data_IF_793072678294
#
_entry.id   IF_793072678294
#
_cell.length_a   1.000
_cell.length_b   1.000
_cell.length_c   1.000
_cell.angle_alpha   90.00
_cell.angle_beta   90.00
_cell.angle_gamma   90.00
#
_symmetry.space_group_name_H-M   'P 1'
#
loop_
_entity.id
_entity.type
_entity.pdbx_description
1 polymer ?
#
# COMPACT_ATOMS: atom_id res chain seq x y z
N UNK A 1 -17.69 41.35 4.20
CA UNK A 1 -17.57 39.90 5.01
C UNK A 1 -17.31 39.25 4.06
N UNK A 2 -15.87 38.64 3.98
CA UNK A 2 -15.21 37.46 3.06
C UNK A 2 -16.18 36.65 3.65
N UNK A 3 -16.63 35.84 2.29
CA UNK A 3 -17.16 34.39 2.09
C UNK A 3 -16.07 33.65 2.93
N UNK A 4 -16.01 32.64 4.09
CA UNK A 4 -15.40 31.87 4.71
C UNK A 4 -15.37 30.58 3.35
N UNK A 5 -13.72 30.72 2.92
CA UNK A 5 -13.94 29.35 1.79
C UNK A 5 -14.41 28.25 2.57
N UNK A 6 -14.63 27.55 1.81
CA UNK A 6 -15.65 25.85 2.03
C UNK A 6 -13.91 25.05 1.99
N UNK A 7 -13.69 24.23 2.71
CA UNK A 7 -12.35 23.70 3.38
C UNK A 7 -12.25 22.67 1.80
N UNK A 8 -13.49 22.60 1.05
CA UNK A 8 -13.42 21.89 -0.22
C UNK A 8 -13.10 22.48 -1.43
N UNK A 9 -12.90 23.98 -0.95
CA UNK A 9 -12.61 25.21 -2.45
C UNK A 9 -10.58 25.18 -1.96
N UNK A 10 -10.26 24.54 -1.42
CA UNK A 10 -8.92 24.60 -1.25
C UNK A 10 -8.28 23.93 -1.51
N UNK A 11 -8.53 23.05 -2.28
CA UNK A 11 -8.21 21.79 -2.91
C UNK A 11 -8.51 22.32 -4.71
N UNK A 12 -7.06 22.01 -5.49
CA UNK A 12 -6.90 21.53 -6.73
C UNK A 12 -8.07 20.68 -6.92
N UNK A 13 -9.00 20.98 -8.50
CA UNK A 13 -9.84 19.37 -8.76
C UNK A 13 -8.81 18.23 -9.14
N UNK A 14 -8.85 17.58 -9.05
CA UNK A 14 -8.28 16.52 -9.52
C UNK A 14 -8.18 16.01 -11.06
N UNK A 15 -9.48 16.73 -12.18
CA UNK A 15 -9.00 17.06 -13.37
C UNK A 15 -8.27 17.91 -14.03
N UNK A 16 -8.27 18.75 -12.93
CA UNK A 16 -7.34 19.98 -13.45
C UNK A 16 -5.67 19.64 -13.49
N UNK A 17 -5.40 19.12 -12.60
CA UNK A 17 -3.87 19.17 -11.84
C UNK A 17 -3.95 17.73 -10.70
N UNK A 18 -4.08 16.49 -10.85
CA UNK A 18 -4.07 15.00 -10.25
C UNK A 18 -2.90 15.61 -9.48
N UNK A 19 -1.79 15.62 -9.80
CA UNK A 19 -0.52 15.87 -8.99
C UNK A 19 -0.72 16.84 -7.01
N UNK A 20 -1.12 17.92 -7.85
CA UNK A 20 -1.89 19.43 -7.26
C UNK A 20 -2.48 18.57 -6.25
N UNK A 21 -3.77 17.96 -6.87
CA UNK A 21 -4.95 17.48 -5.93
C UNK A 21 -4.30 16.64 -4.61
N UNK A 22 -3.40 15.39 -5.06
CA UNK A 22 -3.01 14.75 -4.23
C UNK A 22 -2.14 15.21 -3.05
N UNK A 23 -1.62 16.21 -3.35
CA UNK A 23 -0.79 16.78 -2.63
C UNK A 23 -1.57 17.80 -1.47
N UNK A 24 -2.53 18.52 -2.15
CA UNK A 24 -3.49 19.03 -1.41
C UNK A 24 -4.30 18.20 -0.07
N UNK A 25 -4.78 16.91 -0.89
CA UNK A 25 -5.45 16.31 0.25
C UNK A 25 -4.17 15.43 1.18
N UNK A 26 -3.24 15.12 1.12
CA UNK A 26 -2.87 14.39 1.97
C UNK A 26 -2.27 16.08 3.08
N UNK A 27 -2.18 17.14 2.52
CA UNK A 27 -2.23 18.45 3.49
C UNK A 27 -3.25 18.50 4.53
N UNK A 28 -4.10 19.06 3.29
CA UNK A 28 -5.65 19.37 3.98
C UNK A 28 -6.25 18.17 5.23
N UNK A 29 -6.16 17.01 4.80
CA UNK A 29 -6.40 15.99 5.59
C UNK A 29 -5.52 15.64 6.74
N UNK A 30 -4.49 16.45 6.36
CA UNK A 30 -3.23 16.57 7.77
C UNK A 30 -2.88 15.27 7.73
N UNK A 31 -2.11 13.93 6.95
CA UNK A 31 -1.77 13.13 6.83
C UNK A 31 -0.40 12.78 6.86
N UNK A 32 0.44 14.26 6.25
CA UNK A 32 1.79 14.90 6.54
C UNK A 32 2.19 15.53 6.61
N UNK A 33 3.74 16.23 7.38
CA UNK A 33 4.11 17.42 6.96
C UNK A 33 5.46 17.54 6.52
N UNK A 34 5.83 18.37 6.29
CA UNK A 34 7.78 18.28 5.52
C UNK A 34 8.27 18.70 6.81
N UNK A 35 9.53 18.19 6.77
CA UNK A 35 10.57 18.03 7.57
C UNK A 35 11.89 18.91 7.30
N UNK A 36 12.99 19.77 8.06
CA UNK A 36 14.02 20.29 7.77
C UNK A 36 14.84 19.53 6.71
N UNK A 37 14.82 17.97 6.37
CA UNK A 37 15.33 16.91 5.72
C UNK A 37 14.40 16.40 4.38
N UNK A 38 14.93 17.37 3.49
CA UNK A 38 14.02 17.13 2.23
C UNK A 38 14.11 15.68 1.89
N UNK A 39 12.89 15.63 1.33
CA UNK A 39 11.96 14.18 1.62
C UNK A 39 11.73 13.05 2.15
N UNK A 40 12.01 13.55 3.57
CA UNK A 40 11.81 13.01 4.54
C UNK A 40 10.11 13.65 5.10
N UNK A 41 9.72 12.84 5.76
CA UNK A 41 8.18 13.79 5.84
C UNK A 41 7.82 13.28 7.46
N UNK A 42 7.08 14.28 7.94
CA UNK A 42 5.99 13.89 9.55
C UNK A 42 5.00 13.04 8.72
N UNK A 43 4.76 11.68 9.55
CA UNK A 43 3.67 10.95 9.14
C UNK A 43 2.73 11.77 10.57
N UNK A 44 1.34 12.68 10.62
CA UNK A 44 1.15 13.11 11.42
C UNK A 44 -0.01 11.88 11.94
N UNK A 45 -0.68 12.68 13.06
CA UNK A 45 -1.47 11.47 13.75
C UNK A 45 -2.56 10.73 13.14
N UNK A 46 -3.28 11.64 12.49
CA UNK A 46 -4.20 11.03 11.17
C UNK A 46 -3.69 9.87 10.13
N UNK A 47 -2.51 10.25 9.84
CA UNK A 47 -1.79 9.75 8.57
C UNK A 47 -1.18 8.14 9.43
N UNK A 48 -0.80 8.65 10.36
CA UNK A 48 0.28 7.33 11.41
C UNK A 48 -0.92 6.25 11.89
N UNK A 49 -2.45 6.49 12.29
CA UNK A 49 -3.17 5.90 12.35
C UNK A 49 -3.80 4.79 11.33
N UNK A 50 -3.89 5.57 10.58
CA UNK A 50 -4.01 4.39 8.83
C UNK A 50 -2.95 3.25 9.33
N UNK A 51 -1.64 3.45 9.41
CA UNK A 51 -0.54 2.82 9.28
C UNK A 51 -0.96 1.80 10.43
N UNK A 52 -0.96 2.14 11.72
CA UNK A 52 -1.27 1.17 12.60
C UNK A 52 -2.26 0.20 12.70
N UNK A 53 -3.82 0.73 11.76
CA UNK A 53 -4.21 -0.34 11.23
C UNK A 53 -4.12 -1.24 10.01
N UNK A 54 -2.99 -0.59 9.34
CA UNK A 54 -2.74 -1.64 8.36
C UNK A 54 -1.89 -3.01 8.86
N UNK A 55 -1.07 -2.34 9.98
CA UNK A 55 0.11 -2.94 10.61
C UNK A 55 -0.66 -4.10 11.55
N UNK A 56 -1.89 -3.78 12.26
CA UNK A 56 -2.72 -4.54 13.13
C UNK A 56 -3.33 -5.23 12.18
N UNK A 57 -3.75 -5.59 10.68
CA UNK A 57 -4.90 -6.17 9.89
C UNK A 57 -3.75 -7.10 9.11
N UNK A 58 -2.44 -6.89 8.92
CA UNK A 58 -1.48 -7.69 8.55
C UNK A 58 -1.06 -8.38 9.04
N UNK A 59 -0.37 -7.79 10.23
CA UNK A 59 0.31 -8.66 11.39
C UNK A 59 -0.23 -9.78 12.23
N UNK A 60 -1.63 -9.97 11.93
CA UNK A 60 -2.69 -10.82 12.14
C UNK A 60 -2.44 -11.84 11.13
N UNK A 61 -2.88 -11.42 10.31
CA UNK A 61 -2.41 -12.62 8.98
C UNK A 61 -1.14 -13.36 8.99
N UNK A 62 -0.09 -12.37 9.36
CA UNK A 62 0.93 -13.33 8.84
C UNK A 62 1.20 -14.17 10.30
N UNK A 63 1.05 -14.33 11.32
CA UNK A 63 1.32 -14.74 12.48
C UNK A 63 0.27 -16.03 12.43
N UNK A 64 -1.14 -16.01 11.69
CA UNK A 64 -1.90 -17.31 11.21
C UNK A 64 -1.07 -18.16 9.95
N UNK A 65 -0.52 -18.18 9.74
CA UNK A 65 1.24 -18.64 8.94
C UNK A 65 1.96 -19.00 9.60
N UNK A 66 2.51 -18.58 10.93
CA UNK A 66 3.22 -18.92 11.62
C UNK A 66 4.77 -17.99 11.25
N UNK A 67 4.46 -16.48 10.67
CA UNK A 67 5.49 -15.97 10.96
C UNK A 67 5.58 -15.26 12.43
N UNK A 68 6.84 -14.97 12.40
CA UNK A 68 7.27 -13.98 13.89
C UNK A 68 7.54 -13.19 13.56
N UNK A 69 7.61 -11.86 14.48
CA UNK A 69 8.45 -10.60 14.17
C UNK A 69 9.74 -10.67 15.33
N UNK A 70 10.46 -10.56 14.69
CA UNK A 70 11.92 -9.55 15.15
C UNK A 70 12.12 -8.18 14.59
N UNK A 71 13.64 -7.88 15.43
CA UNK A 71 13.97 -6.51 15.28
C UNK A 71 15.44 -6.69 15.06
N UNK A 72 15.86 -6.29 13.97
CA UNK A 72 17.07 -6.14 13.22
C UNK A 72 18.09 -4.67 13.89
N UNK A 73 18.79 -4.49 13.47
CA UNK A 73 19.85 -3.10 14.14
C UNK A 73 19.56 -2.54 12.37
N UNK A 74 19.15 -1.29 12.34
CA UNK A 74 19.39 -0.74 11.09
C UNK A 74 20.87 -0.17 10.22
N UNK A 75 21.47 -0.66 10.93
CA UNK A 75 23.46 -0.44 10.56
C UNK A 75 23.75 -1.47 9.56
N UNK A 76 24.43 -1.38 8.45
CA UNK A 76 24.70 -2.62 7.53
C UNK A 76 26.07 -2.27 7.73
N UNK A 77 27.24 -2.40 7.49
CA UNK A 77 28.68 -3.12 7.53
C UNK A 77 28.83 -2.75 6.09
N UNK A 78 29.53 -1.85 5.15
CA UNK A 78 29.73 -2.56 3.69
C UNK A 78 30.40 -3.58 3.29
N UNK A 79 31.02 -4.04 4.10
CA UNK A 79 31.24 -5.22 3.68
C UNK A 79 30.55 -6.54 3.48
N UNK A 80 29.53 -6.31 4.78
CA UNK A 80 28.04 -7.09 4.59
C UNK A 80 27.79 -6.67 3.75
N UNK A 81 27.05 -5.53 2.94
CA UNK A 81 26.29 -5.13 1.88
C UNK A 81 27.06 -6.06 0.49
N UNK A 82 28.20 -5.73 0.32
CA UNK A 82 29.17 -6.35 -0.60
C UNK A 82 29.26 -7.88 -1.03
N UNK A 83 28.39 -8.82 -0.07
CA UNK A 83 28.49 -10.15 0.05
C UNK A 83 27.87 -10.61 -1.17
N UNK A 84 26.92 -9.50 -2.07
CA UNK A 84 26.17 -10.33 -2.58
C UNK A 84 26.06 -9.51 -4.21
N UNK A 85 26.46 -9.36 -4.91
CA UNK A 85 27.00 -8.14 -5.70
C UNK A 85 25.63 -7.56 -6.91
N UNK A 86 24.73 -8.36 -7.15
CA UNK A 86 23.82 -7.92 -8.44
C UNK A 86 22.87 -7.40 -7.08
N UNK A 87 22.61 -7.50 -5.74
CA UNK A 87 21.49 -6.85 -4.52
C UNK A 87 22.80 -5.26 -4.25
N UNK A 88 24.10 -5.23 -4.34
CA UNK A 88 24.71 -3.96 -3.85
C UNK A 88 24.56 -2.97 -5.13
N UNK A 89 24.17 -3.52 -6.38
CA UNK A 89 24.42 -2.98 -7.59
C UNK A 89 23.23 -2.26 -7.74
N UNK A 90 21.78 -2.88 -7.78
CA UNK A 90 20.75 -2.45 -7.07
C UNK A 90 20.42 -1.24 -6.19
N UNK A 91 21.00 -1.47 -5.42
CA UNK A 91 20.76 -0.27 -4.36
C UNK A 91 21.76 0.93 -3.34
N UNK A 92 23.09 0.44 -4.50
CA UNK A 92 24.12 1.10 -4.38
C UNK A 92 24.56 3.15 -4.40
N UNK A 93 23.09 3.01 -5.69
CA UNK A 93 23.19 4.48 -5.70
C UNK A 93 22.34 5.47 -4.68
N UNK A 94 21.44 4.40 -3.58
CA UNK A 94 20.30 5.04 -2.78
C UNK A 94 20.55 5.06 -1.45
N UNK A 95 21.91 4.16 -1.19
CA UNK A 95 22.26 4.07 0.13
C UNK A 95 22.33 5.26 0.90
N UNK A 96 22.38 6.06 1.85
CA UNK A 96 22.90 6.80 3.42
C UNK A 96 23.88 6.33 3.70
N UNK A 97 24.94 7.37 3.69
CA UNK A 97 26.22 5.93 4.01
C UNK A 97 26.40 7.12 6.01
N UNK A 98 26.65 5.74 7.11
CA UNK A 98 27.19 7.11 8.26
C UNK A 98 29.16 6.87 8.25
N UNK A 99 29.57 7.50 7.99
CA UNK A 99 30.72 7.72 8.60
C UNK A 99 31.80 8.07 9.82
N UNK A 100 30.99 8.54 10.52
CA UNK A 100 31.53 8.64 11.99
C UNK A 100 30.75 8.09 13.19
N UNK A 101 31.09 7.63 13.83
CA UNK A 101 30.46 7.07 15.47
C UNK A 101 30.38 8.37 16.77
N UNK A 102 29.70 9.32 16.83
CA UNK A 102 30.18 10.52 17.44
C UNK A 102 30.77 11.24 16.77
N UNK A 103 32.33 11.63 17.36
CA UNK A 103 33.28 12.91 16.38
C UNK A 103 34.46 11.51 16.13
N UNK A 104 34.27 10.54 16.07
CA UNK A 104 35.19 9.67 15.47
C UNK A 104 35.04 9.09 14.17
N UNK A 105 36.10 9.26 12.75
CA UNK A 105 35.21 8.48 11.88
C UNK A 105 35.69 7.04 12.02
N UNK A 106 34.52 6.49 11.60
CA UNK A 106 34.86 4.83 11.34
C UNK A 106 35.83 4.04 10.68
N UNK A 107 36.17 3.11 11.00
CA UNK A 107 37.19 2.24 10.45
C UNK A 107 36.56 1.71 9.04
N UNK A 108 35.87 1.19 9.24
CA UNK A 108 34.37 0.55 8.31
C UNK A 108 32.85 1.65 7.80
N UNK A 109 32.55 2.06 6.98
CA UNK A 109 31.62 2.94 6.70
C UNK A 109 30.48 2.26 6.82
N UNK A 110 29.05 2.56 7.51
CA UNK A 110 28.33 1.92 7.88
C UNK A 110 26.76 2.44 6.57
N UNK A 111 26.10 1.43 6.06
CA UNK A 111 24.98 2.09 5.28
C UNK A 111 23.68 2.18 6.23
N UNK A 112 22.96 2.81 6.62
CA UNK A 112 21.38 2.84 7.03
C UNK A 112 20.85 2.20 6.17
N UNK A 113 20.17 0.96 6.40
CA UNK A 113 19.56 0.12 6.04
C UNK A 113 18.50 0.51 4.76
N UNK A 114 18.73 -0.12 3.33
CA UNK A 114 17.66 0.25 2.13
C UNK A 114 16.87 -0.58 2.35
N UNK A 115 17.03 -1.92 2.89
CA UNK A 115 16.66 -3.22 2.88
C UNK A 115 17.42 -4.50 3.73
N UNK A 116 16.89 -5.18 4.16
CA UNK A 116 17.64 -6.07 5.11
C UNK A 116 17.82 -7.39 4.37
N UNK A 117 18.06 -8.27 3.59
CA UNK A 117 18.18 -9.25 3.12
C UNK A 117 19.70 -9.61 3.67
N UNK A 118 20.73 -8.54 3.35
CA UNK A 118 22.17 -8.97 4.06
C UNK A 118 22.29 -9.08 6.01
N UNK A 119 21.97 -8.27 6.08
CA UNK A 119 21.09 -8.33 7.73
C UNK A 119 20.65 -10.17 8.07
N UNK A 120 19.24 -10.19 7.59
CA UNK A 120 18.54 -11.47 7.40
C UNK A 120 19.92 -12.83 7.53
N UNK A 121 20.27 -12.22 6.68
CA UNK A 121 21.27 -13.38 5.90
C UNK A 121 22.54 -13.67 6.92
N UNK A 122 22.92 -12.59 7.41
CA UNK A 122 23.72 -12.59 8.42
C UNK A 122 23.49 -13.36 9.71
N UNK A 123 22.58 -13.23 10.34
CA UNK A 123 21.21 -13.76 11.07
C UNK A 123 21.17 -15.07 11.05
N UNK A 124 21.00 -15.65 9.46
CA UNK A 124 20.28 -17.31 9.41
C UNK A 124 21.57 -17.69 9.39
N UNK A 125 22.90 -17.67 9.21
CA UNK A 125 24.00 -17.78 8.87
C UNK A 125 24.26 -18.25 10.14
N UNK A 126 24.29 -17.92 10.98
CA UNK A 126 24.17 -18.34 12.80
C UNK A 126 23.60 -19.72 13.08
N UNK A 127 22.18 -18.84 12.75
CA UNK A 127 21.10 -19.23 13.57
C UNK A 127 20.69 -21.03 12.94
N UNK A 128 20.53 -21.12 11.61
CA UNK A 128 20.74 -22.47 10.97
C UNK A 128 21.93 -23.20 11.17
N UNK A 129 21.27 -24.71 11.64
CA UNK A 129 22.78 -25.86 11.63
C UNK A 129 21.97 -26.99 10.99
N UNK A 130 21.00 -27.03 11.02
CA UNK A 130 20.03 -28.57 10.90
C UNK A 130 18.80 -28.26 9.92
N UNK A 131 18.19 -29.16 9.64
CA UNK A 131 17.05 -29.15 9.32
C UNK A 131 15.66 -29.00 9.96
N UNK A 132 16.08 -29.08 11.65
CA UNK A 132 15.28 -29.17 12.68
C UNK A 132 15.15 -27.34 12.94
N UNK A 133 15.95 -26.13 12.63
CA UNK A 133 15.73 -24.98 12.52
C UNK A 133 15.18 -24.31 11.44
N UNK A 134 14.30 -25.20 10.65
CA UNK A 134 13.81 -24.61 9.35
C UNK A 134 12.10 -25.34 9.85
N UNK A 135 11.26 -24.40 9.36
CA UNK A 135 11.61 -23.08 8.11
C UNK A 135 11.96 -22.10 9.05
N UNK A 136 12.26 -21.37 9.21
CA UNK A 136 12.83 -19.63 9.53
C UNK A 136 11.60 -18.72 8.69
N UNK A 137 10.74 -17.95 9.94
CA UNK A 137 10.03 -17.60 9.26
C UNK A 137 9.80 -15.94 9.57
N UNK A 138 10.86 -15.10 9.64
CA UNK A 138 10.48 -13.85 10.44
C UNK A 138 10.13 -12.26 9.73
N UNK A 139 9.96 -11.88 9.91
CA UNK A 139 9.18 -10.23 9.71
C UNK A 139 9.47 -9.40 10.85
N UNK A 140 9.84 -7.93 9.77
CA UNK A 140 10.16 -7.19 10.88
C UNK A 140 9.20 -5.80 10.49
N UNK A 141 8.58 -4.81 11.24
CA UNK A 141 8.33 -3.50 11.61
C UNK A 141 9.49 -2.84 11.44
N UNK A 142 9.64 -1.80 10.52
CA UNK A 142 10.40 -0.75 10.39
C UNK A 142 10.68 0.05 9.88
N UNK A 143 11.93 1.20 9.79
CA UNK A 143 12.00 1.81 8.65
C UNK A 143 12.88 1.70 7.66
N UNK A 144 13.19 2.05 6.47
CA UNK A 144 14.13 2.16 5.85
C UNK A 144 14.46 3.48 5.13
N UNK A 145 15.76 3.79 4.32
CA UNK A 145 16.09 4.67 3.81
C UNK A 145 16.51 4.34 2.64
N UNK A 146 15.93 5.25 1.57
CA UNK A 146 16.42 4.66 0.07
C UNK A 146 16.64 6.34 -0.78
N UNK A 147 17.93 7.21 -0.95
CA UNK A 147 18.13 8.47 -0.72
C UNK A 147 17.69 8.88 -2.47
N UNK A 148 16.28 8.91 -2.42
CA UNK A 148 15.57 9.13 -3.43
C UNK A 148 15.90 10.57 -4.10
N UNK A 149 16.05 10.85 -5.55
CA UNK A 149 15.91 12.17 -5.65
C UNK A 149 14.68 13.35 -6.05
N UNK A 150 13.69 12.12 -6.73
CA UNK A 150 12.61 12.53 -6.52
C UNK A 150 11.82 12.12 -5.77
N UNK A 151 10.96 13.02 -4.83
CA UNK A 151 10.01 12.70 -3.64
C UNK A 151 8.65 13.22 -3.65
N UNK A 152 7.65 12.66 -3.34
CA UNK A 152 5.93 12.57 -3.38
C UNK A 152 5.43 11.96 -2.08
N UNK A 153 4.98 12.58 -1.14
CA UNK A 153 4.26 11.71 0.00
C UNK A 153 3.36 10.47 -0.05
N UNK A 154 4.19 9.58 1.09
CA UNK A 154 3.50 7.81 0.68
C UNK A 154 4.17 7.34 -0.23
N UNK A 155 4.21 7.66 -1.46
CA UNK A 155 4.78 7.02 -2.70
C UNK A 155 6.34 6.99 -2.91
N UNK A 156 7.06 7.88 -2.59
CA UNK A 156 8.10 7.99 -2.78
C UNK A 156 8.95 8.64 -1.46
N UNK A 157 9.57 8.72 -0.50
CA UNK A 157 10.21 9.11 0.07
C UNK A 157 11.47 8.66 0.60
N UNK A 158 12.08 9.47 1.45
CA UNK A 158 13.70 8.76 1.60
C UNK A 158 13.97 8.08 2.70
N UNK A 159 12.98 8.05 3.79
CA UNK A 159 12.47 7.28 4.70
C UNK A 159 11.04 6.86 4.93
N UNK A 160 11.00 5.70 4.75
CA UNK A 160 9.65 5.39 5.33
C UNK A 160 9.36 4.12 5.78
N UNK A 161 8.01 3.64 6.28
CA UNK A 161 8.15 2.96 6.94
C UNK A 161 7.56 1.52 6.30
N UNK A 162 7.22 0.43 6.62
CA UNK A 162 7.43 -0.62 6.10
C UNK A 162 6.94 -2.12 7.32
N UNK A 163 6.79 -2.98 6.41
CA UNK A 163 6.95 -4.63 6.76
C UNK A 163 7.91 -4.96 6.21
N UNK A 164 8.95 -6.29 6.06
CA UNK A 164 9.97 -7.01 5.42
C UNK A 164 9.57 -8.35 6.35
N UNK A 165 9.16 -9.05 5.59
CA UNK A 165 9.63 -10.55 5.65
C UNK A 165 10.39 -11.07 4.78
N UNK A 166 11.42 -11.84 6.14
CA UNK A 166 12.66 -12.52 5.29
C UNK A 166 12.67 -14.58 5.43
N UNK A 167 12.79 -15.26 4.69
CA UNK A 167 12.53 -16.15 5.18
C UNK A 167 13.73 -17.43 5.02
N UNK A 168 13.83 -18.56 5.31
CA UNK A 168 14.43 -19.43 5.03
C UNK A 168 13.67 -21.24 5.33
N UNK A 169 13.88 -21.74 3.86
CA UNK A 169 13.55 -23.32 3.89
C UNK A 169 14.34 -24.21 3.39
N UNK A 170 13.93 -25.48 3.63
CA UNK A 170 14.74 -26.64 3.14
C UNK A 170 14.64 -26.69 2.02
N UNK A 171 13.42 -26.42 0.98
CA UNK A 171 13.31 -26.66 -0.55
C UNK A 171 13.14 -26.09 -0.96
N UNK A 172 12.89 -25.65 -2.32
CA UNK A 172 13.11 -24.80 -3.37
C UNK A 172 11.15 -24.52 -3.44
N UNK A 173 10.87 -25.86 -3.70
CA UNK A 173 9.29 -25.62 -3.69
C UNK A 173 8.70 -25.07 -2.10
N UNK A 174 8.67 -25.60 -1.21
CA UNK A 174 8.53 -24.82 0.25
C UNK A 174 8.99 -23.18 0.17
N UNK A 175 9.92 -22.97 -0.54
CA UNK A 175 10.15 -21.50 -0.78
C UNK A 175 9.03 -20.43 -1.42
N UNK A 176 8.74 -21.18 -2.85
CA UNK A 176 8.20 -21.02 -3.80
C UNK A 176 6.70 -20.76 -3.12
N UNK A 177 6.28 -22.05 -2.65
CA UNK A 177 4.57 -21.97 -1.81
C UNK A 177 4.70 -20.37 -1.01
N UNK A 178 5.78 -20.50 -0.23
CA UNK A 178 5.99 -19.18 1.11
C UNK A 178 6.00 -17.77 -0.01
N UNK A 179 6.57 -17.71 -1.03
CA UNK A 179 6.36 -16.39 -1.94
C UNK A 179 5.30 -16.81 -2.10
N UNK A 180 4.21 -17.21 -3.13
CA UNK A 180 2.82 -17.61 -3.40
C UNK A 180 1.76 -16.91 -2.32
N UNK A 181 1.68 -17.41 -0.77
CA UNK A 181 1.19 -17.71 -0.10
C UNK A 181 0.92 -16.17 0.45
N UNK A 182 2.24 -15.82 0.41
CA UNK A 182 2.46 -13.88 1.19
C UNK A 182 2.15 -12.98 -0.01
N UNK A 183 1.87 -13.38 -1.14
CA UNK A 183 1.53 -12.41 -2.19
C UNK A 183 -0.15 -12.05 -2.36
N UNK A 184 -0.26 -13.73 -2.21
CA UNK A 184 -2.35 -13.81 -1.52
C UNK A 184 -2.48 -13.16 -0.47
N UNK A 185 -1.96 -13.21 0.11
CA UNK A 185 -2.27 -12.18 2.06
C UNK A 185 -2.32 -10.77 1.44
N UNK A 186 -1.37 -10.23 0.61
CA UNK A 186 -1.76 -9.09 0.57
C UNK A 186 -2.59 -8.68 -0.63
N UNK A 187 -2.63 -9.29 -1.66
CA UNK A 187 -3.73 -9.40 -2.45
C UNK A 187 -5.46 -9.18 -1.79
N UNK A 188 -5.43 -10.27 -0.73
CA UNK A 188 -6.52 -10.01 -0.18
C UNK A 188 -6.77 -9.04 0.87
N UNK A 189 -5.82 -8.67 1.56
CA UNK A 189 -5.65 -7.57 2.15
C UNK A 189 -6.20 -6.56 1.58
N UNK A 190 -5.59 -6.19 0.31
CA UNK A 190 -5.72 -4.65 -0.60
C UNK A 190 -7.47 -4.77 -0.81
N UNK A 191 -7.99 -6.34 -1.58
CA UNK A 191 -9.36 -6.47 -1.49
C UNK A 191 -10.32 -6.11 -0.28
N UNK A 192 -9.82 -6.97 0.52
CA UNK A 192 -10.81 -6.96 1.89
C UNK A 192 -10.61 -5.48 2.82
N UNK A 193 -9.75 -4.99 2.71
CA UNK A 193 -9.61 -4.08 3.99
C UNK A 193 -9.25 -2.57 3.72
N UNK A 194 -8.38 -2.43 2.40
CA UNK A 194 -8.54 -1.32 1.66
C UNK A 194 -9.61 -0.68 0.48
N UNK A 195 -10.31 -2.12 0.37
CA UNK A 195 -11.12 -2.04 -0.97
C UNK A 195 -10.49 -1.89 -2.34
N UNK A 196 -9.04 -2.03 -2.67
CA UNK A 196 -8.35 -2.07 -3.44
C UNK A 196 -7.88 -3.21 -4.58
N UNK A 197 -8.78 -3.52 -5.57
CA UNK A 197 -8.40 -4.23 -6.36
C UNK A 197 -7.39 -4.51 -7.00
N UNK A 198 -6.58 -5.59 -7.26
CA UNK A 198 -5.58 -5.83 -7.61
C UNK A 198 -5.25 -6.87 -8.83
N UNK A 199 -4.36 -6.58 -9.46
CA UNK A 199 -3.72 -7.72 -10.41
C UNK A 199 -2.63 -8.42 -9.89
N UNK A 200 -2.73 -9.72 -9.89
CA UNK A 200 -1.38 -10.82 -9.52
C UNK A 200 -0.72 -11.20 -10.47
N UNK A 201 0.77 -11.50 -10.40
CA UNK A 201 1.42 -11.52 -11.88
C UNK A 201 2.95 -11.94 -11.44
N UNK A 202 3.74 -12.41 -12.14
CA UNK A 202 4.82 -12.15 -11.77
C UNK A 202 5.62 -11.16 -12.87
N UNK A 203 6.69 -10.51 -11.88
CA UNK A 203 7.56 -9.43 -12.82
C UNK A 203 8.48 -9.86 -14.09
N UNK A 204 8.42 -9.47 -15.42
CA UNK A 204 9.61 -9.63 -16.27
C UNK A 204 11.21 -10.00 -15.55
N UNK A 205 12.26 -10.54 -16.48
CA UNK A 205 13.00 -10.47 -15.71
C UNK A 205 13.81 -9.17 -15.33
N UNK A 206 13.62 -8.25 -16.75
CA UNK A 206 14.03 -7.05 -16.46
C UNK A 206 13.39 -6.40 -15.04
N UNK A 207 12.14 -6.34 -14.74
CA UNK A 207 11.84 -5.65 -13.42
C UNK A 207 11.98 -6.51 -12.49
N UNK A 208 12.62 -7.28 -12.18
CA UNK A 208 12.44 -8.20 -10.82
C UNK A 208 13.19 -7.95 -10.15
N UNK A 209 13.04 -7.69 -8.48
CA UNK A 209 14.20 -7.26 -7.23
C UNK A 209 15.32 -7.49 -7.97
N UNK A 210 16.36 -7.13 -7.55
CA UNK A 210 18.25 -7.53 -7.85
C UNK A 210 18.26 -8.12 -6.78
N UNK A 211 18.86 -9.51 -7.39
CA UNK A 211 18.98 -10.82 -6.39
C UNK A 211 18.45 -12.02 -6.13
N UNK A 212 16.92 -11.38 -6.92
CA UNK A 212 15.61 -12.44 -6.97
C UNK A 212 16.00 -13.58 -8.64
N UNK A 213 15.42 -14.54 -8.14
CA UNK A 213 15.36 -15.49 -9.25
C UNK A 213 13.78 -15.16 -9.74
N UNK A 214 13.29 -15.10 -8.94
CA UNK A 214 11.42 -14.53 -9.13
C UNK A 214 11.11 -13.94 -8.49
N UNK A 215 10.23 -12.80 -8.99
CA UNK A 215 9.43 -11.51 -8.40
C UNK A 215 8.25 -11.79 -8.64
N UNK A 216 6.97 -11.57 -7.42
CA UNK A 216 6.05 -11.27 -7.92
C UNK A 216 5.15 -9.98 -7.62
N UNK A 217 4.30 -9.55 -8.16
CA UNK A 217 3.92 -8.22 -7.72
C UNK A 217 2.12 -8.90 -7.55
N UNK A 218 1.66 -7.53 -6.80
CA UNK A 218 0.41 -6.79 -6.72
C UNK A 218 0.32 -5.64 -7.19
N UNK A 219 -0.49 -5.32 -8.77
CA UNK A 219 -0.78 -4.12 -9.11
C UNK A 219 -1.99 -3.23 -9.18
N UNK A 220 -2.06 -2.78 -8.43
CA UNK A 220 -3.40 -1.25 -8.47
C UNK A 220 -3.57 -0.51 -10.01
N UNK A 221 -4.41 -0.22 -9.91
CA UNK A 221 -4.74 1.43 -10.97
C UNK A 221 -5.28 2.02 -10.41
N UNK A 222 -4.60 3.65 -10.50
CA UNK A 222 -4.92 5.18 -9.61
C UNK A 222 -5.95 5.31 -10.48
N UNK A 223 -6.58 6.32 -9.98
CA UNK A 223 -7.57 7.09 -10.70
C UNK A 223 -7.33 8.03 -11.76
N UNK A 224 -6.11 8.43 -12.15
CA UNK A 224 -5.41 8.84 -13.37
C UNK A 224 -4.96 8.13 -14.52
N UNK A 225 -5.73 6.28 -14.00
CA UNK A 225 -4.82 5.67 -15.33
C UNK A 225 -3.22 5.35 -15.01
N UNK A 226 -2.70 5.93 -14.04
CA UNK A 226 -1.44 5.25 -13.60
C UNK A 226 -0.93 3.64 -12.92
N UNK A 227 -0.54 2.99 -13.13
CA UNK A 227 -0.36 2.01 -12.36
C UNK A 227 0.21 2.07 -11.00
N UNK A 228 0.35 1.40 -9.63
CA UNK A 228 1.54 1.33 -8.95
C UNK A 228 1.15 -0.27 -8.46
N UNK A 229 2.61 -0.14 -7.71
CA UNK A 229 3.33 -1.57 -7.12
C UNK A 229 2.84 -1.57 -6.20
N UNK A 230 1.43 -2.46 -5.44
CA UNK A 230 1.11 -2.34 -4.10
C UNK A 230 1.71 -2.64 -3.37
N UNK A 231 2.44 -3.92 -3.54
CA UNK A 231 3.22 -5.07 -2.68
C UNK A 231 3.97 -6.04 -3.67
N UNK A 232 5.21 -7.07 -3.07
CA UNK A 232 6.18 -7.79 -3.61
C UNK A 232 5.91 -8.40 -2.90
N UNK A 233 6.15 -9.85 -3.88
CA UNK A 233 7.16 -11.08 -3.23
C UNK A 233 7.69 -11.70 -3.79
N UNK A 234 9.01 -12.10 -2.99
CA UNK A 234 10.82 -12.30 -3.96
C UNK A 234 10.98 -14.04 -3.58
N UNK A 235 11.62 -14.33 -4.86
CA UNK A 235 11.61 -16.11 -4.33
C UNK A 235 13.32 -15.71 -4.64
N UNK A 236 14.17 -15.98 -3.69
CA UNK A 236 15.77 -15.89 -4.27
C UNK A 236 16.32 -17.16 -4.35
N UNK A 237 15.34 -18.59 -4.55
CA UNK A 237 16.56 -19.48 -4.43
C UNK A 237 17.35 -19.78 -3.61
N UNK A 238 18.67 -20.16 -3.94
CA UNK A 238 19.91 -20.30 -3.15
C UNK A 238 20.86 -19.36 -3.25
N UNK A 239 20.43 -18.52 -4.05
CA UNK A 239 22.05 -17.68 -4.33
C UNK A 239 22.62 -16.47 -3.12
N UNK A 240 21.47 -16.48 -2.57
CA UNK A 240 22.08 -15.38 -0.91
C UNK A 240 22.54 -16.35 -0.27
N UNK A 241 21.79 -17.88 -0.32
CA UNK A 241 22.26 -18.79 1.14
C UNK A 241 23.99 -18.87 0.34
N UNK A 242 24.09 -19.17 -1.04
CA UNK A 242 25.54 -19.45 -1.13
C UNK A 242 26.83 -18.32 -0.99
N UNK A 243 26.02 -17.75 -1.60
CA UNK A 243 27.01 -15.71 -0.69
C UNK A 243 27.43 -15.77 0.47
N UNK A 244 26.02 -16.16 1.52
CA UNK A 244 26.43 -15.66 2.73
C UNK A 244 26.57 -17.12 3.96
N UNK A 245 27.01 -18.42 2.76
CA UNK A 245 26.83 -20.04 3.70
C UNK A 245 26.16 -20.47 4.63
N UNK A 246 24.71 -20.08 4.31
CA UNK A 246 23.33 -20.50 5.56
C UNK A 246 23.00 -21.93 4.84
N UNK A 247 24.11 -22.69 5.69
CA UNK A 247 23.81 -24.62 5.23
C UNK A 247 22.87 -25.00 6.27
N UNK A 248 22.28 -26.14 6.21
CA UNK A 248 21.78 -26.61 7.44
C UNK A 248 22.26 -28.46 6.75
N UNK A 249 22.15 -29.30 7.98
CA UNK A 249 22.18 -30.58 7.43
C UNK A 249 21.21 -31.00 7.50
N UNK A 250 20.62 -32.20 6.23
CA UNK A 250 19.83 -32.66 6.04
C UNK A 250 19.44 -33.96 7.36
N UNK A 251 18.35 -34.72 6.60
CA UNK A 251 17.99 -35.99 7.33
C UNK A 251 18.82 -37.32 7.12
N UNK A 252 19.47 -37.19 6.16
CA UNK A 252 20.72 -38.03 5.71
C UNK A 252 21.73 -37.18 6.12
N UNK A 253 22.04 -36.39 6.79
CA UNK A 253 23.81 -36.06 7.52
C UNK A 253 24.87 -34.88 6.38
N UNK A 254 23.47 -34.82 4.84
CA UNK A 254 24.10 -34.36 4.06
C UNK A 254 24.35 -32.71 4.21
N UNK A 255 25.30 -31.87 4.17
CA UNK A 255 24.67 -30.01 3.81
C UNK A 255 24.19 -29.81 2.80
N UNK A 256 23.12 -28.95 2.93
CA UNK A 256 22.12 -27.93 1.95
C UNK A 256 22.34 -26.76 2.39
N UNK A 257 21.98 -26.18 1.19
CA UNK A 257 22.16 -24.57 1.06
C UNK A 257 20.20 -24.68 1.63
N UNK A 258 20.04 -23.39 1.95
CA UNK A 258 18.37 -23.14 2.56
C UNK A 258 17.85 -22.37 1.04
N UNK A 259 16.90 -22.16 0.56
CA UNK A 259 15.64 -21.57 -0.09
C UNK A 259 15.58 -20.28 0.68
N UNK A 260 15.47 -19.22 0.13
CA UNK A 260 15.35 -17.91 0.97
C UNK A 260 13.68 -16.88 -0.21
N UNK A 261 12.98 -16.50 0.32
CA UNK A 261 12.20 -15.39 0.11
C UNK A 261 12.07 -14.22 0.90
N UNK A 262 11.64 -13.00 0.42
CA UNK A 262 11.45 -11.97 1.16
C UNK A 262 10.13 -11.27 0.54
N UNK A 263 9.41 -10.55 1.32
CA UNK A 263 8.09 -9.91 1.36
C UNK A 263 7.87 -8.64 1.37
N UNK A 264 7.32 -7.56 0.63
CA UNK A 264 7.09 -6.40 1.77
C UNK A 264 6.02 -5.82 1.26
N UNK A 265 5.39 -4.89 2.01
CA UNK A 265 4.37 -3.59 2.16
C UNK A 265 4.69 -2.37 3.13
N UNK A 266 4.50 -1.30 2.28
CA UNK A 266 4.68 -0.13 2.50
C UNK A 266 3.36 1.12 2.67
N UNK A 267 4.29 2.35 3.61
CA UNK A 267 3.02 3.16 3.53
C UNK A 267 2.61 3.72 2.50
N UNK A 268 3.38 3.85 1.12
CA UNK A 268 3.04 4.15 -0.15
C UNK A 268 1.58 3.39 0.05
N UNK A 269 0.35 2.14 0.27
CA UNK A 269 -0.64 2.07 0.40
C UNK A 269 -2.09 2.80 0.75
N UNK A 270 -1.40 3.89 1.53
CA UNK A 270 -1.66 4.99 2.41
C UNK A 270 -2.18 6.13 1.03
N UNK A 271 -1.01 6.23 0.10
CA UNK A 271 -1.18 6.84 -1.21
C UNK A 271 -2.15 5.95 -2.04
N UNK A 272 -2.10 4.90 -2.03
CA UNK A 272 -3.04 4.28 -2.63
C UNK A 272 -4.61 4.74 -2.52
N UNK A 273 -4.61 4.20 -0.72
CA UNK A 273 -6.46 4.95 -1.18
C UNK A 273 -6.41 5.98 -1.39
N UNK A 274 -5.56 7.18 -0.86
CA UNK A 274 -5.82 8.32 -1.44
C UNK A 274 -6.27 8.59 -2.99
N UNK A 275 -5.61 8.01 -3.85
CA UNK A 275 -5.41 7.88 -5.43
C UNK A 275 -6.45 6.98 -5.75
N UNK A 276 -6.79 6.36 -4.96
CA UNK A 276 -7.56 5.30 -5.14
C UNK A 276 -9.21 5.43 -5.41
N UNK A 277 -9.54 6.12 -3.77
CA UNK A 277 -11.14 6.33 -3.47
C UNK A 277 -11.39 7.91 -3.23
N UNK A 278 -10.19 8.83 -3.36
CA UNK A 278 -10.89 10.44 -3.11
C UNK A 278 -10.97 10.59 -3.78
N UNK A 279 -11.50 11.76 -3.94
CA UNK A 279 -12.57 13.02 -4.43
C UNK A 279 -12.11 14.51 -4.49
N UNK A 280 -13.44 15.64 -5.05
CA UNK A 280 -12.86 16.56 -5.44
C UNK A 280 -12.79 17.27 -3.75
N UNK A 281 -13.87 16.64 -2.84
CA UNK A 281 -13.86 16.78 -1.87
C UNK A 281 -13.13 16.61 -0.71
N UNK A 282 -12.08 15.57 -0.94
CA UNK A 282 -11.04 15.25 -0.11
C UNK A 282 -10.56 13.69 0.24
N UNK A 283 -10.17 13.37 0.72
CA UNK A 283 -10.21 11.44 1.17
C UNK A 283 -11.08 10.81 1.66
N UNK A 284 -11.40 9.82 0.91
CA UNK A 284 -12.95 8.74 1.52
C UNK A 284 -11.60 7.31 1.92
N UNK A 285 -12.00 7.09 3.40
CA UNK A 285 -11.31 5.83 3.88
C UNK A 285 -12.54 4.74 3.91
N UNK A 286 -12.10 3.64 3.18
CA UNK A 286 -12.54 2.58 3.30
C UNK A 286 -12.43 1.98 4.99
N UNK A 287 -14.04 1.56 5.49
CA UNK A 287 -14.26 1.71 6.86
C UNK A 287 -13.36 0.51 7.43
N UNK A 288 -13.30 -0.61 7.11
CA UNK A 288 -12.20 -1.25 7.77
C UNK A 288 -10.96 -0.98 8.11
N UNK A 289 -10.39 -0.11 7.18
CA UNK A 289 -9.43 0.75 7.62
C UNK A 289 -9.27 2.05 7.95
N UNK A 290 -10.42 2.43 8.20
CA UNK A 290 -10.67 4.52 9.00
C UNK A 290 -10.05 4.24 10.69
N UNK A 291 -9.30 5.10 10.96
CA UNK A 291 -9.46 4.90 12.34
C UNK A 291 -10.49 5.54 13.23
N UNK A 292 -11.07 6.67 12.47
CA UNK A 292 -12.56 7.13 12.87
C UNK A 292 -13.80 6.27 11.76
N UNK A 293 -14.43 5.59 11.85
CA UNK A 293 -15.45 4.84 10.90
C UNK A 293 -17.10 5.90 10.93
N UNK A 294 -17.12 6.44 12.25
CA UNK A 294 -18.28 7.14 12.59
C UNK A 294 -17.82 8.49 13.49
N UNK A 295 -18.01 10.02 12.80
CA UNK A 295 -18.05 10.88 13.65
C UNK A 295 -19.54 11.34 13.82
N UNK A 296 -20.15 11.60 15.14
CA UNK A 296 -21.20 12.26 15.94
C UNK A 296 -21.00 13.97 15.45
N UNK A 297 -21.92 14.56 15.36
CA UNK A 297 -21.55 15.99 15.12
C UNK A 297 -22.72 16.76 15.86
N UNK A 298 -23.23 17.13 16.72
CA UNK A 298 -23.91 17.65 17.59
C UNK A 298 -24.59 19.02 16.99
N UNK A 299 -25.69 19.03 16.64
CA UNK A 299 -25.98 20.11 15.98
C UNK A 299 -26.70 21.11 17.16
N UNK A 300 -26.58 22.86 17.67
CA UNK A 300 -26.70 22.72 18.24
C UNK A 300 -26.30 22.78 19.51
N UNK A 301 -25.35 22.49 20.02
CA UNK A 301 -24.09 21.65 20.82
C UNK A 301 -24.66 22.57 22.44
N UNK A 302 -25.09 23.79 22.36
CA UNK A 302 -25.05 24.41 23.47
C UNK A 302 -26.51 24.34 24.04
N UNK A 303 -27.42 23.92 23.15
CA UNK A 303 -29.08 23.41 24.22
C UNK A 303 -28.74 22.74 24.96
N UNK A 304 -29.49 22.85 25.73
CA UNK A 304 -29.62 21.13 26.89
C UNK A 304 -29.98 20.19 26.35
N UNK A 305 -29.19 18.90 26.57
CA UNK A 305 -29.32 17.53 26.27
C UNK A 305 -28.65 17.17 25.23
N UNK A 306 -27.76 18.00 24.16
CA UNK A 306 -27.90 17.64 22.77
C UNK A 306 -26.42 17.01 23.07
N UNK A 307 -25.38 17.36 24.12
CA UNK A 307 -24.05 16.65 24.21
C UNK A 307 -24.39 15.59 25.00
N UNK A 308 -25.08 15.55 25.78
CA UNK A 308 -25.61 14.26 26.75
C UNK A 308 -25.97 13.03 26.20
N UNK A 309 -26.82 13.79 25.23
CA UNK A 309 -27.64 12.33 23.96
C UNK A 309 -26.44 11.87 23.31
N UNK A 310 -25.51 12.95 22.67
CA UNK A 310 -24.30 12.64 21.60
C UNK A 310 -23.11 11.57 22.22
N UNK A 311 -23.05 11.93 24.40
CA UNK A 311 -22.41 10.96 24.57
C UNK A 311 -22.72 9.66 24.53
N UNK A 312 -24.28 9.19 24.73
CA UNK A 312 -24.88 8.61 24.94
C UNK A 312 -24.52 7.94 23.46
N UNK A 313 -25.12 8.11 22.17
CA UNK A 313 -24.64 7.73 21.30
C UNK A 313 -23.58 6.92 20.97
N UNK A 314 -22.51 7.87 21.45
CA UNK A 314 -21.07 7.47 21.04
C UNK A 314 -21.01 6.09 21.84
N UNK A 315 -21.38 5.94 23.30
CA UNK A 315 -21.29 4.18 24.36
C UNK A 315 -21.92 3.36 23.13
N UNK A 316 -23.02 3.90 23.18
CA UNK A 316 -23.73 2.80 22.15
C UNK A 316 -23.25 2.42 20.80
N UNK A 317 -22.93 2.71 20.10
CA UNK A 317 -21.61 2.44 19.08
C UNK A 317 -20.53 1.99 19.00
N UNK A 318 -19.85 2.33 19.79
CA UNK A 318 -18.50 1.82 20.54
C UNK A 318 -18.96 0.40 21.18
N UNK A 319 -19.65 0.61 22.19
CA UNK A 319 -20.34 -1.03 22.73
C UNK A 319 -20.48 -1.83 21.47
N UNK A 320 -21.07 -1.84 20.42
CA UNK A 320 -21.63 -2.34 18.86
C UNK A 320 -20.29 -2.15 17.84
N UNK A 321 -18.48 -2.20 18.89
CA UNK A 321 -17.52 -2.16 18.17
C UNK A 321 -17.06 -1.06 16.98
N UNK A 322 -17.90 -0.16 16.99
CA UNK A 322 -17.59 1.15 15.92
C UNK A 322 -16.10 2.03 16.49
N UNK A 323 -15.56 1.85 15.49
CA UNK A 323 -14.44 3.41 15.99
C UNK A 323 -15.29 4.63 15.61
N UNK A 324 -15.55 5.22 17.18
CA UNK A 324 -16.36 6.38 16.53
C UNK A 324 -16.23 7.46 17.82
N UNK A 325 -16.32 8.90 17.31
CA UNK A 325 -15.59 9.99 17.70
C UNK A 325 -17.12 11.14 17.61
N UNK A 326 -17.04 11.98 18.83
CA UNK A 326 -18.03 13.02 18.68
C UNK A 326 -16.76 14.52 18.58
N UNK A 327 -17.32 15.04 17.37
CA UNK A 327 -16.78 16.46 17.18
C UNK A 327 -17.62 17.17 17.93
N UNK A 328 -17.44 18.08 19.41
CA UNK A 328 -17.71 18.83 20.34
C UNK A 328 -16.50 20.42 19.85
N UNK A 329 -16.02 20.69 19.29
CA UNK A 329 -15.32 21.70 18.70
C UNK A 329 -17.07 22.78 18.63
N UNK A 330 -16.14 24.27 18.57
CA UNK A 330 -17.34 25.06 18.44
C UNK A 330 -17.48 25.65 16.99
N UNK A 331 -17.05 24.98 16.17
CA UNK A 331 -16.64 25.29 14.71
C UNK A 331 -18.11 25.05 14.33
N UNK A 332 -18.50 25.66 13.00
CA UNK A 332 -20.32 25.85 12.72
C UNK A 332 -20.25 24.35 12.10
N UNK A 333 -21.67 23.67 11.86
CA UNK A 333 -22.04 22.43 11.40
C UNK A 333 -21.19 22.16 9.72
N UNK A 334 -21.25 23.13 9.21
CA UNK A 334 -21.01 23.16 8.18
C UNK A 334 -19.49 23.20 7.42
N UNK A 335 -18.51 23.67 8.96
CA UNK A 335 -17.16 23.35 8.78
C UNK A 335 -17.23 22.25 9.07
N UNK A 336 -17.49 21.47 10.41
CA UNK A 336 -17.10 20.36 10.63
C UNK A 336 -17.50 19.39 9.60
N UNK A 337 -18.65 19.62 8.59
CA UNK A 337 -19.33 18.27 7.41
C UNK A 337 -17.99 18.40 6.46
N UNK A 338 -17.31 20.01 5.94
CA UNK A 338 -16.47 20.14 5.28
C UNK A 338 -15.14 19.19 5.78
N UNK A 339 -14.70 19.62 7.16
CA UNK A 339 -13.73 18.92 7.72
C UNK A 339 -13.95 17.23 7.81
N UNK A 340 -14.93 16.69 8.08
CA UNK A 340 -15.23 15.49 8.04
C UNK A 340 -15.02 14.88 6.40
N UNK A 341 -15.45 15.58 5.31
CA UNK A 341 -15.32 15.15 4.39
C UNK A 341 -13.71 14.71 3.94
N UNK A 342 -13.37 16.08 3.96
CA UNK A 342 -11.83 15.83 3.84
C UNK A 342 -10.84 15.37 4.31
N UNK A 343 -11.07 14.88 5.91
CA UNK A 343 -10.61 13.91 6.43
C UNK A 343 -11.20 12.24 6.01
N UNK A 344 -11.96 12.06 4.90
CA UNK A 344 -12.60 10.83 4.55
C UNK A 344 -13.12 10.40 5.51
N UNK A 345 -14.13 10.37 6.32
CA UNK A 345 -14.26 10.05 7.72
C UNK A 345 -15.78 9.31 6.99
N UNK A 346 -15.61 7.97 7.10
CA UNK A 346 -16.87 6.93 6.17
C UNK A 346 -18.59 7.58 6.37
N UNK A 347 -18.70 7.85 7.83
CA UNK A 347 -20.25 7.95 8.04
C UNK A 347 -20.34 9.38 8.89
N UNK A 348 -21.08 10.25 8.85
CA UNK A 348 -21.11 11.65 9.45
C UNK A 348 -22.78 10.79 10.47
N UNK A 349 -22.74 11.52 11.42
CA UNK A 349 -24.10 11.18 11.98
C UNK A 349 -24.69 12.62 12.62
N UNK A 350 -25.50 13.21 12.53
CA UNK A 350 -26.05 14.26 12.37
C UNK A 350 -26.72 15.01 13.67
N UNK A 351 -26.67 15.29 15.03
CA UNK A 351 -27.52 15.11 15.88
C UNK A 351 -27.97 16.46 16.74
N UNK A 352 -29.18 16.83 16.51
CA UNK A 352 -29.55 18.35 16.83
C UNK A 352 -31.02 18.06 17.69
N UNK A 353 -31.29 19.43 18.33
CA UNK A 353 -32.55 18.94 19.15
C UNK A 353 -33.82 18.59 18.22
N UNK A 354 -34.31 19.06 17.43
CA UNK A 354 -35.09 18.06 16.52
C UNK A 354 -35.14 16.84 16.19
N UNK A 355 -33.99 16.39 16.25
CA UNK A 355 -33.76 14.83 16.23
C UNK A 355 -34.11 14.27 17.22
N UNK A 356 -33.16 14.95 18.92
CA UNK A 356 -33.54 14.21 20.07
C UNK A 356 -35.13 13.98 20.18
N UNK A 357 -36.02 15.00 19.67
CA UNK A 357 -37.54 14.78 20.12
C UNK A 357 -37.89 14.04 19.21
N UNK A 358 -37.71 13.94 17.94
CA UNK A 358 -38.22 13.14 17.13
C UNK A 358 -37.42 11.26 17.20
N UNK A 359 -36.52 11.08 18.35
CA UNK A 359 -36.07 9.94 18.51
C UNK A 359 -35.01 9.09 17.45
N UNK A 360 -34.75 10.09 16.54
CA UNK A 360 -33.80 9.61 15.16
C UNK A 360 -32.61 10.59 15.35
N UNK A 361 -31.51 10.37 14.09
CA UNK A 361 -30.56 10.74 13.46
C UNK A 361 -30.24 10.75 12.55
N UNK A 362 -29.94 11.79 11.77
CA UNK A 362 -29.39 11.59 9.99
C UNK A 362 -28.08 11.21 9.69
N UNK A 363 -27.64 9.66 9.05
CA UNK A 363 -26.40 9.50 9.10
C UNK A 363 -26.31 9.56 7.31
N UNK A 364 -25.07 10.69 7.45
CA UNK A 364 -24.64 10.90 5.84
C UNK A 364 -23.29 9.90 5.16
N UNK A 365 -23.47 9.01 4.18
CA UNK A 365 -22.36 8.39 4.14
C UNK A 365 -21.33 9.04 3.22
N UNK A 366 -19.80 8.71 3.43
CA UNK A 366 -19.24 9.56 2.50
C UNK A 366 -18.78 9.25 1.26
N UNK A 367 -19.09 7.92 1.03
CA UNK A 367 -18.90 7.13 -0.49
C UNK A 367 -20.14 7.83 -1.68
N UNK A 368 -21.21 7.89 -1.12
CA UNK A 368 -22.52 8.42 -1.87
C UNK A 368 -22.41 9.68 -1.68
N UNK A 369 -22.16 10.34 -0.54
CA UNK A 369 -23.54 11.56 0.03
C UNK A 369 -24.52 11.53 0.18
N UNK A 370 -25.08 9.90 0.40
CA UNK A 370 -26.78 9.95 0.91
C UNK A 370 -27.05 9.87 2.22
N UNK A 371 -27.90 11.04 2.44
CA UNK A 371 -28.48 10.90 3.94
C UNK A 371 -29.72 10.08 4.03
N UNK A 372 -29.47 9.10 5.30
CA UNK A 372 -30.46 8.29 5.42
C UNK A 372 -31.17 8.67 7.64
N UNK A 373 -32.42 8.82 7.30
CA UNK A 373 -32.53 9.06 8.91
C UNK A 373 -32.79 7.63 9.28
N UNK A 374 -32.21 7.62 10.60
CA UNK A 374 -31.96 6.02 11.20
C UNK A 374 -32.80 6.07 12.65
N UNK A 375 -33.15 5.47 13.29
CA UNK A 375 -33.95 5.63 14.89
C UNK A 375 -33.01 5.67 15.96
N UNK A 376 -33.19 5.84 16.81
CA UNK A 376 -31.41 6.01 17.74
C UNK A 376 -31.55 4.84 18.58
N UNK A 377 -32.12 3.97 18.76
CA UNK A 377 -32.63 2.86 19.33
C UNK A 377 -31.80 1.50 18.08
N UNK A 378 -32.18 1.79 16.93
CA UNK A 378 -31.43 0.93 16.07
C UNK A 378 -30.18 1.01 15.30
N UNK A 379 -29.76 2.33 15.59
CA UNK A 379 -28.50 2.72 15.27
C UNK A 379 -27.49 2.08 15.46
N UNK A 380 -27.45 1.23 16.59
CA UNK A 380 -25.97 0.40 17.11
C UNK A 380 -26.46 -1.00 15.48
N UNK A 381 -26.95 -1.48 15.41
CA UNK A 381 -27.50 -2.14 14.43
C UNK A 381 -27.41 -1.50 12.90
N UNK A 382 -27.72 -0.24 12.92
CA UNK A 382 -28.13 0.28 11.01
C UNK A 382 -26.37 0.69 11.43
N UNK A 383 -25.52 1.13 11.86
CA UNK A 383 -24.90 2.04 11.69
C UNK A 383 -23.07 0.50 11.28
N UNK A 384 -23.20 -0.38 11.42
CA UNK A 384 -22.60 -1.86 10.86
C UNK A 384 -22.65 -1.79 9.75
N UNK A 385 -23.88 -2.25 9.78
CA UNK A 385 -24.67 -2.13 8.16
C UNK A 385 -24.07 -1.58 7.02
N UNK A 386 -24.14 -0.25 7.46
CA UNK A 386 -24.07 0.93 6.80
C UNK A 386 -22.61 1.00 6.60
N UNK A 387 -21.76 0.87 7.48
CA UNK A 387 -20.45 0.42 7.20
C UNK A 387 -19.84 -0.71 6.31
N UNK A 388 -20.55 -1.65 6.28
CA UNK A 388 -20.23 -2.75 5.30
C UNK A 388 -20.87 -2.18 3.85
N UNK A 389 -21.79 -1.91 3.83
CA UNK A 389 -22.06 -1.36 2.40
C UNK A 389 -21.61 -0.28 2.32
N UNK A 390 -20.73 0.74 2.00
CA UNK A 390 -19.68 1.61 2.25
C UNK A 390 -18.58 0.79 1.56
N UNK A 391 -17.80 -0.47 2.29
CA UNK A 391 -16.81 -1.05 2.26
C UNK A 391 -17.00 -1.45 1.20
N UNK A 392 -18.45 -2.33 0.53
CA UNK A 392 -18.52 -3.09 -0.63
C UNK A 392 -18.47 -2.20 -1.82
N UNK A 393 -19.34 -0.97 -1.50
CA UNK A 393 -19.28 -0.02 -2.62
C UNK A 393 -18.18 0.42 -2.98
N UNK A 394 -17.00 1.01 -1.98
CA UNK A 394 -16.22 1.64 -2.36
C UNK A 394 -15.38 0.26 -3.40
N UNK A 395 -15.21 -0.88 -3.01
CA UNK A 395 -14.20 -2.10 -4.02
C UNK A 395 -15.34 -2.18 -5.13
N UNK A 396 -16.42 -2.00 -5.31
CA UNK A 396 -17.11 -2.48 -6.42
C UNK A 396 -16.91 -1.07 -7.45
N UNK A 397 -17.02 -0.15 -6.77
CA UNK A 397 -16.91 0.98 -7.73
C UNK A 397 -15.24 1.23 -8.20
N UNK A 398 -14.15 0.73 -7.41
CA UNK A 398 -12.56 0.42 -7.66
C UNK A 398 -12.55 -0.42 -8.91
N UNK A 399 -13.03 -1.79 -8.67
CA UNK A 399 -13.57 -3.00 -9.95
C UNK A 399 -13.99 -2.05 -10.96
N UNK A 400 -15.25 -0.89 -11.18
CA UNK A 400 -15.48 -0.62 -12.02
C UNK A 400 -14.41 0.39 -12.78
N UNK A 401 -14.08 1.28 -12.31
CA UNK A 401 -12.68 1.96 -12.36
C UNK A 401 -11.71 1.67 -13.11
N UNK A 402 -11.15 0.39 -12.88
CA UNK A 402 -10.19 -0.43 -13.24
C UNK A 402 -10.61 -1.01 -14.72
N UNK A 403 -11.86 -2.26 -14.27
CA UNK A 403 -11.99 -2.30 -15.48
C UNK A 403 -12.32 -1.62 -16.68
N UNK A 404 -13.30 -0.42 -16.51
CA UNK A 404 -13.41 0.65 -17.63
C UNK A 404 -11.87 0.74 -18.44
N UNK A 405 -11.05 0.60 -18.00
CA UNK A 405 -9.52 1.21 -18.10
C UNK A 405 -8.48 0.38 -18.10
N UNK A 406 -9.05 -1.06 -18.48
CA UNK A 406 -8.24 -2.42 -19.23
C UNK A 406 -8.36 -2.26 -20.21
N UNK A 407 -7.94 -1.93 -21.01
CA UNK A 407 -7.42 -2.13 -22.83
C UNK A 407 -6.76 -2.92 -23.31
N UNK A 408 -7.05 -3.57 -24.34
CA UNK A 408 -6.36 -4.61 -25.09
C UNK A 408 -5.69 -4.29 -26.51
N UNK A 409 -4.75 -4.41 -26.72
CA UNK A 409 -4.25 -3.97 -28.25
C UNK A 409 -3.44 -5.51 -28.82
N UNK A 410 -3.84 -5.37 -29.80
CA UNK A 410 -3.38 -6.40 -30.52
C UNK A 410 -1.81 -5.97 -31.79
N UNK A 411 -1.59 -4.88 -31.48
CA UNK A 411 -0.37 -4.68 -33.00
C UNK A 411 0.10 -3.09 -32.27
N UNK A 412 1.44 -2.58 -32.90
CA UNK A 412 2.07 -1.47 -32.19
C UNK A 412 1.53 -0.25 -31.76
N UNK A 413 0.64 0.22 -33.29
CA UNK A 413 -0.21 1.33 -33.61
C UNK A 413 -1.21 1.66 -32.45
N UNK A 414 -1.80 0.76 -32.35
CA UNK A 414 -2.98 0.33 -31.67
C UNK A 414 -2.18 0.34 -30.30
N UNK A 415 -1.13 0.14 -29.74
CA UNK A 415 -0.40 -0.02 -27.89
C UNK A 415 -0.39 1.50 -28.18
N UNK A 416 0.24 2.18 -29.14
CA UNK A 416 0.75 3.26 -28.64
C UNK A 416 -0.05 4.55 -28.67
N UNK A 417 -1.39 4.48 -29.65
CA UNK A 417 -2.53 5.40 -29.38
C UNK A 417 -3.38 4.63 -28.23
N UNK A 418 -3.30 4.12 -27.85
CA UNK A 418 -4.16 3.59 -26.51
C UNK A 418 -3.54 3.93 -25.47
N UNK A 419 -2.18 4.14 -25.16
CA UNK A 419 -1.20 4.02 -24.05
C UNK A 419 -1.18 5.97 -24.15
N UNK A 420 -1.65 6.41 -25.07
CA UNK A 420 -1.10 7.70 -25.31
C UNK A 420 -2.72 8.86 -24.79
N UNK A 421 -3.98 8.00 -25.38
CA UNK A 421 -5.20 8.97 -25.43
C UNK A 421 -5.99 8.07 -24.41
N UNK A 422 -5.86 7.07 -23.66
CA UNK A 422 -6.55 6.19 -22.42
C UNK A 422 -5.93 5.89 -21.73
N UNK A 423 -5.22 6.85 -20.88
CA UNK A 423 -4.72 6.13 -19.34
C UNK A 423 -5.26 5.12 -19.02
N UNK A 424 -4.69 3.72 -18.67
CA UNK A 424 -4.82 2.57 -17.66
C UNK A 424 -3.93 1.55 -18.24
N UNK A 425 -4.56 0.68 -18.01
CA UNK A 425 -3.70 -1.00 -18.26
C UNK A 425 -4.07 -1.19 -19.62
N UNK A 426 -2.91 -1.89 -20.70
CA UNK A 426 -3.66 -2.61 -21.77
C UNK A 426 -2.49 -3.67 -21.80
N UNK A 427 -3.89 -4.97 -21.82
CA UNK A 427 -2.90 -5.93 -21.84
C UNK A 427 -2.98 -6.59 -23.06
N UNK A 428 -1.55 -7.23 -23.76
CA UNK A 428 -1.06 -7.27 -24.50
C UNK A 428 0.03 -8.21 -24.63
N UNK A 429 0.22 -8.96 -25.98
CA UNK A 429 0.77 -10.29 -26.31
C UNK A 429 2.40 -9.85 -26.18
N UNK A 430 3.51 -10.63 -25.54
CA UNK A 430 4.75 -10.29 -25.81
C UNK A 430 5.86 -11.52 -25.96
N UNK A 431 6.95 -11.29 -27.15
CA UNK A 431 7.40 -12.33 -27.26
C UNK A 431 8.70 -13.11 -26.04
N UNK A 432 8.52 -12.40 -24.52
CA UNK A 432 9.65 -12.80 -23.96
C UNK A 432 11.43 -12.05 -24.30
N UNK A 433 11.36 -11.11 -25.60
CA UNK A 433 12.54 -10.52 -25.59
C UNK A 433 12.55 -9.25 -25.04
N UNK A 434 13.18 -8.67 -24.17
CA UNK A 434 13.87 -7.56 -23.65
C UNK A 434 13.79 -6.17 -24.59
N UNK A 435 14.30 -6.51 -25.67
CA UNK A 435 14.27 -5.11 -26.65
C UNK A 435 13.15 -5.20 -26.59
N UNK A 436 12.18 -5.26 -27.32
CA UNK A 436 10.82 -5.15 -26.99
C UNK A 436 10.14 -4.58 -25.98
N UNK A 437 10.30 -4.73 -24.71
CA UNK A 437 9.71 -4.25 -23.24
C UNK A 437 10.87 -2.70 -23.43
N UNK A 438 11.88 -2.49 -24.06
CA UNK A 438 13.00 -1.64 -23.78
C UNK A 438 12.60 -0.46 -24.81
N UNK A 439 11.63 -0.63 -26.08
CA UNK A 439 11.22 -0.19 -26.90
C UNK A 439 10.07 0.79 -26.51
N UNK A 440 9.11 -0.11 -25.84
CA UNK A 440 8.01 0.01 -25.59
C UNK A 440 8.13 1.09 -24.78
N UNK A 441 9.02 1.40 -23.55
CA UNK A 441 9.34 2.27 -22.14
C UNK A 441 9.88 3.27 -22.94
N UNK A 442 10.72 3.13 -23.99
CA UNK A 442 11.53 4.46 -25.15
C UNK A 442 10.32 5.09 -25.77
N UNK A 443 9.46 4.37 -25.98
CA UNK A 443 8.61 5.55 -26.95
C UNK A 443 7.42 5.85 -25.99
N UNK A 444 7.14 5.22 -25.25
CA UNK A 444 5.58 5.29 -24.37
C UNK A 444 5.59 5.74 -22.83
N UNK A 445 6.81 5.63 -21.79
CA UNK A 445 6.95 5.33 -21.27
C UNK A 445 6.21 4.74 -20.51
N UNK A 446 5.77 3.52 -20.69
CA UNK A 446 5.34 2.50 -20.20
C UNK A 446 5.79 1.48 -20.30
N UNK A 447 5.67 0.98 -18.98
CA UNK A 447 6.10 -0.91 -18.58
C UNK A 447 5.63 -1.69 -18.33
N UNK A 448 6.44 -2.87 -18.43
CA UNK A 448 5.80 -4.14 -18.36
C UNK A 448 5.20 -4.33 -16.62
N UNK A 449 3.72 -4.05 -16.43
CA UNK A 449 3.05 -4.30 -14.90
C UNK A 449 3.67 -5.54 -13.91
N UNK A 450 2.80 -6.41 -14.96
CA UNK A 450 3.12 -8.16 -14.53
C UNK A 450 2.63 -8.65 -16.00
N UNK A 451 3.03 -10.31 -15.58
CA UNK A 451 3.17 -11.31 -16.76
C UNK A 451 1.69 -11.68 -15.25
N UNK A 452 0.38 -12.09 -15.21
CA UNK A 452 -1.06 -12.27 -14.72
C UNK A 452 -0.75 -13.91 -14.56
N UNK A 453 -1.19 -14.40 -13.71
CA UNK A 453 -0.98 -15.97 -13.87
C UNK A 453 -2.48 -16.29 -14.42
N UNK A 454 -3.48 -15.92 -14.81
CA UNK A 454 -4.19 -16.15 -15.77
C UNK A 454 -4.04 -15.55 -17.26
N UNK A 455 -3.71 -16.49 -17.99
CA UNK A 455 -3.57 -16.02 -19.59
C UNK A 455 -4.76 -15.62 -20.32
N UNK A 456 -4.75 -15.47 -21.01
CA UNK A 456 -5.11 -14.73 -22.36
C UNK A 456 -4.97 -14.80 -23.37
N UNK A 457 -5.52 -15.45 -24.79
CA UNK A 457 -4.75 -15.30 -26.13
C UNK A 457 -5.15 -14.47 -26.97
N UNK A 458 -4.52 -13.64 -27.01
CA UNK A 458 -5.06 -11.96 -27.31
C UNK A 458 -4.57 -12.03 -29.03
N UNK A 459 -3.21 -12.64 -29.55
CA UNK A 459 -2.49 -12.89 -30.44
C UNK A 459 -2.18 -13.53 -30.58
N UNK A 460 -1.81 -13.81 -31.68
CA UNK A 460 -0.58 -14.98 -31.87
C UNK A 460 0.62 -14.57 -31.74
N UNK A 461 0.60 -12.88 -32.23
CA UNK A 461 2.14 -12.54 -32.34
C UNK A 461 2.36 -11.11 -31.56
N UNK A 462 3.65 -10.88 -30.97
CA UNK A 462 4.36 -9.76 -30.13
C UNK A 462 3.80 -8.42 -30.23
N UNK A 463 2.91 -7.68 -29.57
CA UNK A 463 2.26 -6.44 -29.76
C UNK A 463 3.40 -5.49 -30.18
N UNK A 464 5.01 -5.73 -30.35
CA UNK A 464 5.59 -4.98 -30.43
C UNK A 464 6.72 -5.60 -31.66
N UNK A 465 7.65 -6.36 -31.65
CA UNK A 465 8.14 -6.74 -32.93
C UNK A 465 7.60 -7.72 -33.98
N UNK A 466 6.14 -8.47 -33.98
CA UNK A 466 5.25 -9.08 -34.38
C UNK A 466 5.93 -10.46 -34.76
N UNK A 467 6.84 -11.25 -33.87
CA UNK A 467 7.37 -12.31 -34.20
C UNK A 467 6.29 -12.98 -32.83
N UNK A 468 6.17 -14.39 -32.96
CA UNK A 468 5.48 -15.33 -32.39
C UNK A 468 5.23 -15.06 -30.47
N UNK A 469 4.17 -14.87 -29.97
CA UNK A 469 4.07 -14.53 -28.65
C UNK A 469 4.21 -15.51 -28.09
N UNK A 470 4.62 -15.37 -26.43
CA UNK A 470 4.97 -16.23 -25.51
C UNK A 470 3.92 -16.18 -24.43
N UNK A 471 3.28 -14.95 -23.69
CA UNK A 471 2.34 -14.68 -22.88
C UNK A 471 1.54 -13.57 -22.82
N UNK A 472 0.96 -13.14 -22.32
CA UNK A 472 -0.31 -11.97 -22.05
C UNK A 472 0.05 -11.57 -21.43
N UNK A 473 0.27 -9.95 -21.07
CA UNK A 473 1.45 -9.05 -19.80
C UNK A 473 0.44 -7.71 -19.56
N UNK A 474 0.34 -7.23 -18.44
CA UNK A 474 -0.30 -5.84 -18.26
C UNK A 474 1.49 -5.03 -18.27
N UNK A 475 0.76 -3.86 -19.19
CA UNK A 475 1.17 -3.02 -19.55
C UNK A 475 0.59 -1.03 -18.91
N UNK A 476 1.69 -0.07 -18.37
CA UNK A 476 1.35 0.88 -18.25
C UNK A 476 2.09 2.36 -18.15
N UNK A 477 1.97 2.86 -17.49
CA UNK A 477 2.57 3.85 -17.16
C UNK A 477 2.32 3.84 -15.61
N UNK A 478 3.55 4.16 -14.71
CA UNK A 478 3.27 3.91 -13.00
C UNK A 478 3.68 4.98 -12.51
N UNK A 479 3.48 5.12 -11.27
CA UNK A 479 4.48 5.88 -9.97
C UNK A 479 5.80 5.44 -10.09
#
# INVERSE_FOLDING_TARGET
MAKEKKLVEAITSMDEDFAQWYTDVVKKAELTGYTSVKGCMVIKPAGYAIWENIQKELDARFKETGVENVYLPMFIPESLLQKEKDHVEGFAPEVAWVTHGGLEELQERLCVRPTSETLFCDLYAKEIQSHRDLPKVYNQWCSVVRWEKTTRPFLRSREFLWQEGHTAHATAQEAEERTIQMLNIYADFCEQVLAIPVIKGRKTDKEKFAGAEATYTIESLMHDGKALQSGTSHNFGDGFARAFGIQYTDKENKLQYVHQTSWGMTTRMIGAIIMVHGDNSGLKLPPRIAPVQAMIIPIQQKKEGVLEKAAQLEEMLRQAGVRVKTDVTDKSPGFKFAEQEMRGIPVRIECGPKDIEAGQVVVARRDTGEKITVKMDELAVKVPEILDAIQENMLETARAHRDSHTYVATNYEEFVETINEKPGFIKAMWCGDQACEDKIKEDTAATSRCIPFEQEQLSDVCVCCGKPAKKMVYWGRAY
#
